data_IF_936844335516
#
_entry.id   IF_936844335516
#
_cell.length_a   1.000
_cell.length_b   1.000
_cell.length_c   1.000
_cell.angle_alpha   90.00
_cell.angle_beta   90.00
_cell.angle_gamma   90.00
#
_symmetry.space_group_name_H-M   'P 1'
#
loop_
_entity.id
_entity.type
_entity.pdbx_description
1 polymer ?
#
# COMPACT_ATOMS: atom_id res chain seq x y z
N UNK A 1 -2.37 17.23 13.86
CA UNK A 1 -3.01 17.67 12.16
C UNK A 1 -2.32 17.03 10.57
N UNK A 2 -2.29 17.03 9.90
CA UNK A 2 -1.82 16.46 8.70
C UNK A 2 -2.16 17.83 7.84
N UNK A 3 -0.67 17.97 6.55
CA UNK A 3 -0.83 18.94 5.65
C UNK A 3 -0.64 17.76 4.57
N UNK A 4 -1.70 17.84 3.18
CA UNK A 4 -1.02 16.98 1.77
C UNK A 4 -0.93 18.10 1.21
N UNK A 5 0.32 17.36 0.24
CA UNK A 5 1.09 18.15 -1.22
C UNK A 5 0.96 17.19 -1.94
N UNK A 6 0.06 17.64 -3.15
CA UNK A 6 0.10 17.25 -4.30
C UNK A 6 0.59 17.88 -5.01
N UNK A 7 2.02 17.05 -5.64
CA UNK A 7 2.93 17.69 -6.16
C UNK A 7 2.93 17.99 -7.71
N UNK A 8 3.28 19.00 -8.51
CA UNK A 8 3.24 19.16 -9.74
C UNK A 8 4.38 20.35 -10.47
N UNK A 9 4.84 20.38 -11.37
CA UNK A 9 5.37 21.44 -12.21
C UNK A 9 4.86 22.71 -12.54
N UNK A 10 3.79 22.71 -13.85
CA UNK A 10 2.82 23.44 -14.46
C UNK A 10 1.93 23.79 -13.70
N UNK A 11 1.16 23.03 -13.05
CA UNK A 11 -0.09 23.22 -11.85
C UNK A 11 0.23 23.41 -11.20
N UNK A 12 1.18 23.76 -10.52
CA UNK A 12 2.02 24.08 -9.33
C UNK A 12 1.60 22.76 -8.48
N UNK A 13 1.75 22.47 -6.79
CA UNK A 13 1.59 21.62 -6.13
C UNK A 13 0.35 22.32 -5.17
N UNK A 14 -0.53 21.05 -5.28
CA UNK A 14 -2.07 21.81 -4.28
C UNK A 14 -1.57 21.58 -3.20
N UNK A 15 -2.50 22.14 -1.99
CA UNK A 15 -1.91 22.29 -0.59
C UNK A 15 -3.50 22.03 -0.36
N UNK A 16 -3.24 21.12 0.98
CA UNK A 16 -5.01 20.77 1.74
C UNK A 16 -4.04 20.43 2.90
N UNK A 17 -4.77 21.15 4.02
CA UNK A 17 -4.65 21.32 5.54
C UNK A 17 -5.62 20.19 6.27
N UNK A 18 -5.44 19.33 6.89
CA UNK A 18 -6.92 18.77 7.47
C UNK A 18 -6.56 18.01 9.02
N UNK A 19 -7.11 18.46 9.57
CA UNK A 19 -7.48 18.03 11.47
C UNK A 19 -7.60 16.54 11.55
N UNK A 20 -7.37 16.67 12.92
CA UNK A 20 -7.45 15.34 13.50
C UNK A 20 -8.23 14.12 13.13
N UNK A 21 -9.51 14.86 12.78
CA UNK A 21 -10.62 14.41 11.97
C UNK A 21 -10.87 14.14 10.57
N UNK A 22 -10.07 14.61 9.62
CA UNK A 22 -9.64 14.72 8.53
C UNK A 22 -10.43 16.16 7.78
N UNK A 23 -11.13 16.66 8.62
CA UNK A 23 -11.66 17.94 8.46
C UNK A 23 -10.63 19.31 7.53
N UNK A 24 -10.99 19.34 6.54
CA UNK A 24 -10.16 20.62 5.34
C UNK A 24 -10.05 22.05 6.56
N UNK A 25 -9.35 21.95 6.69
CA UNK A 25 -9.07 23.48 7.29
C UNK A 25 -8.49 24.64 6.59
N UNK A 26 -7.82 24.36 5.53
CA UNK A 26 -7.26 25.37 4.90
C UNK A 26 -6.70 24.85 3.50
N UNK A 27 -6.60 25.25 2.34
CA UNK A 27 -6.51 24.84 0.75
C UNK A 27 -5.81 25.91 0.10
N UNK A 28 -4.60 25.28 -1.24
CA UNK A 28 -4.09 26.33 -1.64
C UNK A 28 -3.41 25.83 -2.42
N UNK A 29 -2.63 26.40 -3.80
CA UNK A 29 -1.74 26.45 -4.81
C UNK A 29 -0.20 27.17 -4.63
N UNK A 30 0.35 26.18 -4.30
CA UNK A 30 2.21 26.92 -4.59
C UNK A 30 2.71 26.31 -5.70
N UNK A 31 3.34 27.28 -5.96
CA UNK A 31 4.46 27.04 -7.62
C UNK A 31 5.86 27.21 -7.33
N UNK A 32 6.53 26.27 -6.53
CA UNK A 32 8.03 26.03 -6.33
C UNK A 32 8.56 25.95 -7.75
N UNK A 33 8.28 25.19 -8.30
CA UNK A 33 8.78 24.46 -9.01
C UNK A 33 8.98 24.70 -10.63
N UNK A 34 9.84 24.20 -11.72
CA UNK A 34 8.87 25.04 -12.72
C UNK A 34 7.94 25.36 -13.87
N UNK A 35 7.14 25.88 -14.62
CA UNK A 35 8.36 27.47 -14.61
C UNK A 35 8.13 28.59 -13.72
N UNK A 36 7.34 28.86 -12.98
CA UNK A 36 6.83 29.80 -12.01
C UNK A 36 8.51 29.88 -11.03
N UNK A 37 9.08 28.53 -10.68
CA UNK A 37 9.87 28.89 -9.59
C UNK A 37 10.57 29.91 -8.29
N UNK A 38 9.27 29.59 -7.65
CA UNK A 38 8.52 30.28 -6.93
C UNK A 38 9.32 29.95 -5.42
N UNK A 39 9.83 29.34 -5.22
CA UNK A 39 10.56 28.59 -4.17
C UNK A 39 10.16 28.91 -2.49
N UNK A 40 10.76 30.02 -2.65
CA UNK A 40 11.10 30.95 -1.28
C UNK A 40 9.69 31.50 -0.65
N UNK A 41 8.70 32.44 -1.68
CA UNK A 41 7.33 32.12 -1.35
C UNK A 41 6.28 31.28 -1.07
N UNK A 42 6.84 29.64 -1.49
CA UNK A 42 6.19 28.45 -1.35
C UNK A 42 6.59 27.86 0.28
N UNK A 43 7.80 28.16 0.40
CA UNK A 43 8.05 27.66 1.89
C UNK A 43 7.99 28.40 2.79
N UNK A 44 7.47 30.06 2.16
CA UNK A 44 6.76 30.93 3.34
C UNK A 44 5.53 30.75 3.80
N UNK A 45 5.06 30.00 2.21
CA UNK A 45 3.33 30.28 2.74
C UNK A 45 3.26 28.71 3.49
N UNK A 46 3.90 27.85 3.07
CA UNK A 46 3.83 26.69 4.02
C UNK A 46 4.38 26.43 5.30
N UNK A 47 5.24 27.69 5.85
CA UNK A 47 5.31 27.85 7.03
C UNK A 47 4.32 28.22 7.92
N UNK A 48 3.59 29.10 7.04
CA UNK A 48 2.37 30.01 7.20
C UNK A 48 1.27 28.77 7.72
N UNK A 49 1.10 27.97 7.32
CA UNK A 49 0.29 27.12 7.38
C UNK A 49 0.69 25.97 8.24
N UNK A 50 1.74 25.39 8.70
CA UNK A 50 2.25 25.02 9.79
C UNK A 50 1.95 25.60 11.00
N UNK A 51 2.18 26.72 11.16
CA UNK A 51 2.45 27.65 12.00
C UNK A 51 0.89 28.18 12.52
N UNK A 52 0.00 28.32 11.54
CA UNK A 52 -1.92 28.59 12.01
C UNK A 52 -2.19 27.13 12.67
N UNK A 53 -1.98 25.97 11.95
CA UNK A 53 -2.74 25.08 12.34
C UNK A 53 -2.39 23.66 12.95
N UNK A 54 -1.48 24.18 13.96
CA UNK A 54 -0.17 23.23 14.58
C UNK A 54 0.04 22.09 13.95
N UNK A 55 0.69 22.04 12.38
CA UNK A 55 0.39 20.59 11.34
C UNK A 55 1.93 19.64 12.30
N UNK A 56 1.67 18.75 12.39
CA UNK A 56 2.20 17.58 12.75
C UNK A 56 3.08 16.70 11.67
N UNK A 57 2.28 16.15 10.58
CA UNK A 57 2.65 15.32 9.98
C UNK A 57 2.26 16.17 8.31
N UNK A 58 3.07 15.89 7.47
CA UNK A 58 3.27 16.84 5.83
C UNK A 58 3.29 15.11 4.74
N UNK A 59 1.93 15.20 4.68
CA UNK A 59 1.78 13.92 3.83
C UNK A 59 2.64 14.38 2.03
N UNK A 60 3.03 13.70 1.26
CA UNK A 60 3.77 14.23 0.01
C UNK A 60 3.18 13.00 -0.79
N UNK A 61 2.94 13.49 -1.88
CA UNK A 61 2.10 12.35 -3.10
C UNK A 61 3.27 11.78 -3.91
N UNK A 62 3.61 10.57 -3.98
CA UNK A 62 4.79 10.21 -5.12
C UNK A 62 4.44 10.12 -6.32
N UNK A 63 4.01 11.16 -6.79
CA UNK A 63 3.82 11.11 -8.33
C UNK A 63 4.77 12.36 -9.02
N UNK A 64 4.33 13.04 -9.62
CA UNK A 64 5.15 14.00 -10.74
C UNK A 64 5.51 15.39 -10.23
N UNK A 65 7.30 15.39 -10.00
CA UNK A 65 7.71 16.59 -8.98
C UNK A 65 7.51 16.46 -7.17
N UNK A 66 7.49 15.01 -6.96
CA UNK A 66 7.24 14.12 -5.79
C UNK A 66 8.77 14.77 -5.02
N UNK A 67 10.02 14.18 -5.71
CA UNK A 67 11.10 14.31 -5.17
C UNK A 67 11.50 15.96 -4.79
N UNK A 68 10.91 17.02 -5.89
CA UNK A 68 11.46 18.67 -5.51
C UNK A 68 10.29 18.91 -4.57
N UNK A 69 9.30 18.30 -4.35
CA UNK A 69 8.37 18.66 -3.33
C UNK A 69 8.76 17.78 -2.10
N UNK A 70 9.42 17.21 -2.12
CA UNK A 70 10.13 16.29 -0.87
C UNK A 70 11.22 16.92 -0.15
N UNK A 71 12.28 17.74 -1.31
CA UNK A 71 13.26 18.28 -1.02
C UNK A 71 12.75 19.81 -0.17
N UNK A 72 11.47 20.17 -1.11
CA UNK A 72 11.47 21.62 -0.34
C UNK A 72 10.41 21.68 1.07
N UNK A 73 10.02 20.43 1.25
CA UNK A 73 9.34 20.13 2.65
C UNK A 73 10.51 19.70 3.49
N UNK A 74 11.67 19.14 3.19
CA UNK A 74 12.63 18.97 4.20
C UNK A 74 13.96 20.32 4.56
N UNK A 75 13.80 21.08 3.42
CA UNK A 75 14.06 22.26 3.48
C UNK A 75 13.67 23.59 4.36
N UNK A 76 12.31 22.92 4.76
CA UNK A 76 11.01 23.91 5.57
C UNK A 76 11.06 23.28 7.22
N UNK A 77 11.16 21.89 6.77
CA UNK A 77 11.74 20.96 8.61
C UNK A 77 12.73 21.17 9.31
N UNK A 78 13.85 21.76 8.55
CA UNK A 78 15.00 22.11 8.65
C UNK A 78 14.95 23.35 9.35
N UNK A 79 14.51 24.36 8.49
CA UNK A 79 14.08 25.52 8.93
C UNK A 79 13.74 25.78 10.09
N UNK A 80 12.51 25.22 10.05
CA UNK A 80 11.52 25.18 11.81
C UNK A 80 12.04 24.78 12.84
N UNK A 81 13.11 23.25 12.74
CA UNK A 81 13.55 22.91 13.52
C UNK A 81 14.87 23.89 13.81
N UNK A 82 15.46 24.18 13.38
CA UNK A 82 16.79 25.44 13.84
C UNK A 82 16.24 26.70 14.60
N UNK A 83 15.09 26.86 14.32
CA UNK A 83 14.35 28.25 15.20
C UNK A 83 14.06 27.82 16.49
N UNK A 84 13.74 26.21 16.45
CA UNK A 84 13.27 25.81 18.06
C UNK A 84 12.34 25.37 17.90
N UNK A 85 11.08 25.41 16.98
CA UNK A 85 9.77 25.22 16.71
C UNK A 85 9.91 23.41 16.47
N UNK A 86 8.37 22.89 16.83
CA UNK A 86 8.03 21.39 16.88
C UNK A 86 8.06 21.41 15.48
N UNK A 87 8.94 20.66 14.64
CA UNK A 87 8.64 20.39 13.33
C UNK A 87 7.83 19.62 13.08
N UNK A 88 7.05 19.56 11.39
CA UNK A 88 6.18 18.17 11.22
C UNK A 88 7.00 17.35 10.90
N UNK A 89 6.39 16.01 10.70
CA UNK A 89 7.42 14.69 10.39
C UNK A 89 6.67 14.79 9.03
N UNK A 90 7.36 14.10 7.87
CA UNK A 90 7.36 14.36 6.61
C UNK A 90 7.21 12.63 5.99
N UNK A 91 6.18 12.03 5.33
CA UNK A 91 5.73 10.80 4.55
C UNK A 91 5.92 10.76 3.24
N UNK A 92 6.24 10.54 2.34
CA UNK A 92 5.68 9.91 1.09
C UNK A 92 4.52 8.97 1.28
N UNK A 93 3.38 9.50 0.40
CA UNK A 93 1.98 8.90 0.21
C UNK A 93 1.89 8.42 -1.33
N UNK A 94 0.99 7.42 -1.33
CA UNK A 94 0.87 6.96 -3.00
C UNK A 94 -0.50 7.70 -3.08
N UNK A 95 -0.32 8.45 -4.50
CA UNK A 95 -1.54 9.34 -4.99
C UNK A 95 -2.43 8.35 -5.73
N UNK A 96 -2.11 7.40 -5.75
CA UNK A 96 -3.12 6.15 -6.76
C UNK A 96 -3.81 6.30 -6.75
N UNK A 97 -5.05 6.49 -7.76
CA UNK A 97 -6.23 7.03 -8.32
C UNK A 97 -6.99 8.02 -6.97
N UNK A 98 -5.39 9.39 -6.89
CA UNK A 98 -6.71 10.40 -5.76
C UNK A 98 -7.28 11.32 -7.15
N UNK A 99 -6.48 11.15 -8.61
CA UNK A 99 -7.06 12.17 -9.71
C UNK A 99 -8.52 11.40 -9.66
N UNK A 100 -8.78 10.34 -9.74
CA UNK A 100 -10.16 9.42 -9.97
C UNK A 100 -11.00 9.89 -8.71
N UNK A 101 -10.33 9.68 -7.83
CA UNK A 101 -11.43 10.35 -6.36
C UNK A 101 -11.91 11.79 -6.47
N UNK A 102 -10.89 12.63 -6.96
CA UNK A 102 -10.93 13.86 -7.12
C UNK A 102 -12.13 13.90 -8.02
N UNK A 103 -12.18 13.83 -9.05
CA UNK A 103 -12.66 13.75 -10.15
C UNK A 103 -14.30 12.93 -9.76
N UNK A 104 -14.86 12.19 -8.80
CA UNK A 104 -15.65 11.42 -9.20
C UNK A 104 -16.82 12.36 -8.28
N UNK A 105 -18.36 11.48 -8.29
CA UNK A 105 -19.20 12.83 -7.90
C UNK A 105 -19.14 12.12 -6.08
N UNK A 106 -18.92 11.21 -5.56
CA UNK A 106 -18.46 10.93 -4.31
C UNK A 106 -17.84 12.30 -3.87
N UNK A 107 -16.95 12.46 -4.33
CA UNK A 107 -15.49 13.69 -3.70
C UNK A 107 -16.57 15.30 -3.75
N UNK A 108 -17.55 15.04 -5.20
CA UNK A 108 -17.92 16.26 -5.31
C UNK A 108 -18.79 16.53 -4.49
N UNK A 109 -19.87 15.37 -3.67
CA UNK A 109 -20.96 15.60 -2.54
C UNK A 109 -19.79 15.42 -1.08
N UNK A 110 -18.40 14.68 -1.26
CA UNK A 110 -17.90 14.98 0.46
C UNK A 110 -17.44 17.07 0.03
N UNK A 111 -17.11 16.87 -0.85
CA UNK A 111 -16.36 18.37 -0.56
C UNK A 111 -16.64 19.60 -1.62
N UNK A 112 -18.04 19.92 -1.31
CA UNK A 112 -18.58 20.90 -2.08
C UNK A 112 -17.51 22.51 -1.93
N UNK A 113 -17.99 22.83 -3.18
CA UNK A 113 -16.94 24.18 -3.17
C UNK A 113 -15.44 23.77 -3.70
N UNK A 114 -14.77 23.04 -3.07
CA UNK A 114 -13.37 22.36 -3.67
C UNK A 114 -13.22 22.80 -5.06
N UNK A 115 -12.22 22.72 -5.58
CA UNK A 115 -11.92 22.97 -7.01
C UNK A 115 -11.09 21.08 -7.28
N UNK A 116 -11.35 20.36 -8.12
CA UNK A 116 -11.34 19.26 -8.36
C UNK A 116 -9.74 19.25 -8.36
N UNK A 117 -8.58 20.07 -8.52
CA UNK A 117 -7.69 19.72 -8.30
C UNK A 117 -6.96 19.77 -6.63
N UNK A 118 -7.90 20.79 -5.82
CA UNK A 118 -7.07 20.44 -4.55
C UNK A 118 -8.29 19.21 -3.78
N UNK A 119 -9.15 18.76 -4.05
CA UNK A 119 -9.51 17.26 -3.64
C UNK A 119 -8.31 16.14 -3.56
N UNK A 120 -7.60 16.24 -4.17
CA UNK A 120 -6.52 15.47 -4.86
C UNK A 120 -5.92 15.34 -3.50
N UNK A 121 -5.36 16.70 -3.22
CA UNK A 121 -4.50 17.11 -2.05
C UNK A 121 -4.80 16.67 -0.45
N UNK A 122 -6.46 16.73 -0.92
CA UNK A 122 -6.94 16.30 0.33
C UNK A 122 -7.00 14.94 0.42
N UNK A 123 -6.83 14.55 -0.53
CA UNK A 123 -7.05 12.64 -0.28
C UNK A 123 -5.65 12.57 0.14
N UNK A 124 -4.47 12.92 -0.28
CA UNK A 124 -3.32 12.84 0.12
C UNK A 124 -2.78 12.83 1.52
N UNK A 125 -3.34 14.02 2.16
CA UNK A 125 -3.08 14.39 3.72
C UNK A 125 -3.98 13.00 4.47
N UNK A 126 -5.36 13.00 3.81
CA UNK A 126 -5.93 11.65 4.42
C UNK A 126 -5.53 9.95 4.32
N UNK A 127 -5.29 10.26 3.25
CA UNK A 127 -4.55 8.90 3.07
C UNK A 127 -3.31 8.43 4.02
N UNK A 128 -2.73 9.70 4.69
CA UNK A 128 -2.04 9.24 5.38
C UNK A 128 -2.45 9.15 6.84
N UNK A 129 -3.23 9.89 7.45
CA UNK A 129 -3.89 9.71 8.80
C UNK A 129 -4.30 8.18 8.66
N UNK A 130 -5.41 7.90 7.93
CA UNK A 130 -5.74 6.23 7.57
C UNK A 130 -5.85 5.69 6.00
N UNK A 131 -4.71 5.26 5.69
CA UNK A 131 -4.89 4.56 4.37
C UNK A 131 -6.32 4.18 3.71
N UNK A 132 -7.06 2.93 4.78
CA UNK A 132 -7.58 2.21 4.55
C UNK A 132 -8.87 2.97 4.55
N UNK A 133 -9.00 3.89 5.59
CA UNK A 133 -10.51 4.77 5.28
C UNK A 133 -10.47 5.57 3.58
N UNK A 134 -9.87 6.19 3.28
CA UNK A 134 -9.61 6.91 2.51
C UNK A 134 -8.94 6.29 0.80
N UNK A 135 -8.81 4.92 0.98
CA UNK A 135 -8.58 4.22 -0.54
C UNK A 135 -9.95 3.69 -0.96
N UNK A 136 -10.73 3.32 0.21
CA UNK A 136 -12.34 2.44 -0.12
C UNK A 136 -13.34 3.44 -0.45
N UNK A 137 -12.79 4.92 -0.90
CA UNK A 137 -13.55 5.72 -1.37
C UNK A 137 -13.33 5.68 -3.17
N UNK A 138 -12.41 4.89 -3.72
CA UNK A 138 -12.04 4.97 -4.62
C UNK A 138 -12.77 3.56 -5.21
N UNK A 139 -13.01 3.47 -6.52
CA UNK A 139 -13.30 2.40 -6.94
C UNK A 139 -11.86 1.31 -7.18
N UNK A 140 -11.79 -0.46 -6.50
CA UNK A 140 -10.49 -0.50 -6.18
C UNK A 140 -9.92 -1.21 -7.98
N UNK A 141 -10.48 -1.21 -8.79
CA UNK A 141 -9.59 -1.31 -10.00
C UNK A 141 -9.16 0.24 -10.11
N UNK A 142 -9.40 1.17 -9.96
CA UNK A 142 -9.14 2.31 -10.64
C UNK A 142 -7.67 2.95 -9.28
N UNK A 143 -7.09 1.92 -8.18
CA UNK A 143 -6.47 2.43 -7.30
C UNK A 143 -5.03 2.07 -8.35
N UNK A 144 -4.73 1.30 -9.26
CA UNK A 144 -3.37 1.65 -10.11
C UNK A 144 -3.04 0.40 -9.38
N UNK A 145 -3.52 -0.55 -9.60
CA UNK A 145 -1.83 -2.08 -8.53
C UNK A 145 -1.53 -2.95 -8.88
N UNK A 146 -1.38 -2.56 -10.25
CA UNK A 146 -0.49 -3.61 -11.60
C UNK A 146 -0.04 -2.55 -13.68
N UNK A 147 0.51 -2.96 -13.19
CA UNK A 147 1.23 -2.25 -14.63
C UNK A 147 -0.03 -2.84 -16.22
N UNK A 148 -0.38 -3.97 -15.76
CA UNK A 148 -1.14 -4.54 -17.08
C UNK A 148 -2.69 -4.75 -16.69
N UNK A 149 -3.13 -4.13 -15.67
CA UNK A 149 -4.55 -4.11 -15.09
C UNK A 149 -5.36 -3.88 -16.14
N UNK A 150 -4.91 -3.23 -17.12
CA UNK A 150 -6.20 -2.96 -18.07
C UNK A 150 -6.20 -3.99 -19.14
N UNK A 151 -5.41 -5.11 -19.38
CA UNK A 151 -5.48 -6.41 -20.13
C UNK A 151 -5.90 -7.39 -19.68
N UNK A 152 -6.50 -7.18 -18.32
CA UNK A 152 -7.58 -8.29 -17.85
C UNK A 152 -8.78 -7.78 -18.20
N UNK A 153 -9.81 -9.02 -17.59
CA UNK A 153 -10.98 -8.84 -17.58
C UNK A 153 -11.54 -8.24 -17.11
N UNK A 154 -12.36 -7.28 -17.16
CA UNK A 154 -12.78 -6.07 -16.04
C UNK A 154 -13.42 -6.65 -15.02
N UNK A 155 -14.54 -7.38 -14.97
CA UNK A 155 -15.50 -7.93 -14.31
C UNK A 155 -14.79 -9.27 -13.54
N UNK A 156 -13.69 -9.45 -13.83
CA UNK A 156 -13.02 -10.31 -12.44
C UNK A 156 -11.96 -9.61 -11.81
N UNK A 157 -11.66 -8.39 -12.23
CA UNK A 157 -10.74 -7.89 -11.89
C UNK A 157 -11.22 -7.13 -10.79
N UNK A 158 -12.34 -6.68 -11.06
CA UNK A 158 -13.68 -5.75 -10.25
C UNK A 158 -14.32 -6.81 -8.86
N UNK A 159 -14.13 -7.90 -9.14
CA UNK A 159 -14.71 -8.99 -8.48
C UNK A 159 -13.43 -9.12 -7.42
N UNK A 160 -12.48 -9.38 -7.80
CA UNK A 160 -11.53 -10.05 -6.94
C UNK A 160 -10.68 -8.59 -6.40
N UNK A 161 -10.23 -8.00 -6.65
CA UNK A 161 -10.37 -6.43 -5.70
C UNK A 161 -11.29 -5.87 -4.36
N UNK A 162 -12.37 -5.96 -5.17
CA UNK A 162 -14.07 -6.23 -4.06
C UNK A 162 -13.83 -6.95 -2.80
N UNK A 163 -13.10 -8.32 -2.96
CA UNK A 163 -13.29 -9.18 -2.03
C UNK A 163 -11.97 -9.01 -1.47
N UNK A 164 -10.46 -8.64 -1.72
CA UNK A 164 -9.36 -7.87 -1.08
C UNK A 164 -9.95 -6.87 -0.25
N UNK A 165 -10.82 -5.77 -0.65
CA UNK A 165 -10.88 -4.80 -0.05
C UNK A 165 -12.14 -5.17 1.21
N UNK A 166 -13.06 -6.04 0.94
CA UNK A 166 -13.77 -6.79 2.13
C UNK A 166 -12.69 -7.32 3.14
N UNK A 167 -12.06 -7.96 2.54
CA UNK A 167 -10.82 -9.00 3.53
C UNK A 167 -10.44 -7.83 4.62
N UNK A 168 -9.88 -6.77 3.88
CA UNK A 168 -9.19 -5.70 4.33
C UNK A 168 -9.92 -4.89 5.53
N UNK A 169 -10.90 -4.92 5.21
CA UNK A 169 -11.93 -3.73 5.75
C UNK A 169 -12.80 -4.42 7.40
N UNK A 170 -13.04 -5.70 6.77
CA UNK A 170 -13.57 -6.96 8.00
C UNK A 170 -12.34 -7.10 9.17
N UNK A 171 -11.20 -7.48 8.56
CA UNK A 171 -9.70 -7.73 9.42
C UNK A 171 -9.51 -6.56 10.17
N UNK A 172 -9.46 -4.91 9.78
CA UNK A 172 -9.25 -4.37 10.29
C UNK A 172 -10.22 -3.77 11.30
N UNK A 173 -11.60 -4.05 10.97
CA UNK A 173 -12.50 -3.31 11.64
C UNK A 173 -12.85 -1.89 11.89
N UNK A 174 -14.41 -1.13 11.85
CA UNK A 174 -14.79 -0.43 11.59
C UNK A 174 -15.50 0.46 12.67
N UNK A 175 -14.49 1.56 13.17
CA UNK A 175 -15.42 2.42 13.75
C UNK A 175 -17.43 2.98 13.38
N UNK A 176 -18.10 2.48 13.91
CA UNK A 176 -19.54 3.08 13.96
C UNK A 176 -19.86 4.54 13.71
N UNK A 177 -19.09 4.97 14.50
CA UNK A 177 -19.50 6.30 14.52
C UNK A 177 -18.90 7.30 13.98
N UNK A 178 -17.57 7.03 13.48
CA UNK A 178 -16.70 7.65 12.51
C UNK A 178 -16.91 7.12 11.08
N UNK A 179 -17.37 6.65 10.77
CA UNK A 179 -17.13 5.59 9.51
C UNK A 179 -17.64 6.43 8.47
N UNK A 180 -17.13 6.37 7.01
CA UNK A 180 -18.00 7.07 5.88
C UNK A 180 -18.84 5.95 5.76
N UNK A 181 -19.91 6.30 4.51
CA UNK A 181 -20.20 5.37 4.18
C UNK A 181 -19.69 4.38 3.24
N UNK A 182 -18.84 4.66 2.23
CA UNK A 182 -17.70 4.02 1.39
C UNK A 182 -17.61 2.99 2.37
N UNK A 183 -16.52 3.31 3.58
CA UNK A 183 -16.04 2.43 4.82
C UNK A 183 -16.94 1.29 4.56
N UNK A 184 -18.20 1.77 5.54
CA UNK A 184 -19.30 1.00 6.07
C UNK A 184 -20.03 -0.20 4.96
N UNK A 185 -19.96 0.27 3.67
CA UNK A 185 -21.07 -0.20 2.48
C UNK A 185 -19.26 -1.68 1.68
N UNK A 186 -18.67 -1.50 2.69
CA UNK A 186 -17.47 -2.75 2.49
C UNK A 186 -17.36 -3.76 3.84
N UNK A 187 -18.21 -3.28 4.88
CA UNK A 187 -18.20 -4.26 6.25
C UNK A 187 -19.58 -5.34 6.10
N UNK A 188 -19.11 -6.49 6.12
CA UNK A 188 -19.73 -7.75 5.89
C UNK A 188 -21.48 -7.62 6.31
N UNK A 189 -22.09 -7.88 5.49
CA UNK A 189 -23.95 -7.64 5.40
C UNK A 189 -24.53 -6.08 5.44
N UNK A 190 -23.30 -5.15 5.40
CA UNK A 190 -23.77 -4.12 4.78
C UNK A 190 -23.31 -3.69 3.42
N UNK A 191 -24.83 -3.32 2.92
CA UNK A 191 -25.12 -2.88 1.76
C UNK A 191 -25.17 -1.16 1.45
N UNK A 192 -24.67 -0.35 0.02
CA UNK A 192 -24.53 1.00 -0.10
C UNK A 192 -25.61 1.62 0.59
N UNK A 193 -27.10 1.16 0.56
CA UNK A 193 -27.66 1.52 1.20
C UNK A 193 -28.20 1.69 2.30
N UNK A 194 -27.29 0.66 3.28
CA UNK A 194 -27.87 0.04 4.54
C UNK A 194 -26.39 1.14 5.47
N UNK A 195 -25.32 1.45 4.58
CA UNK A 195 -24.39 2.41 5.33
C UNK A 195 -24.91 4.15 5.10
N UNK A 196 -26.05 4.34 4.06
CA UNK A 196 -26.31 5.15 4.32
C UNK A 196 -27.27 5.02 5.75
N UNK A 197 -27.42 4.37 5.55
CA UNK A 197 -29.05 4.77 6.52
C UNK A 197 -28.31 4.54 7.80
N UNK A 198 -27.18 3.79 8.39
CA UNK A 198 -26.44 4.09 9.59
C UNK A 198 -25.91 5.36 9.27
N UNK A 199 -25.60 6.00 8.46
CA UNK A 199 -25.06 7.43 8.74
C UNK A 199 -26.38 8.11 9.28
N UNK A 200 -27.21 7.90 8.46
CA UNK A 200 -28.62 9.27 8.72
C UNK A 200 -29.15 8.84 9.72
N UNK A 201 -29.13 7.56 10.52
CA UNK A 201 -29.18 7.43 11.77
C UNK A 201 -28.03 8.00 12.80
N UNK A 202 -27.52 7.67 12.56
CA UNK A 202 -25.82 8.57 13.85
C UNK A 202 -26.52 9.84 13.85
N UNK A 203 -26.55 10.82 12.42
CA UNK A 203 -26.55 12.01 12.19
C UNK A 203 -27.99 12.40 12.93
N UNK A 204 -29.03 11.63 12.49
CA UNK A 204 -30.37 12.32 13.70
C UNK A 204 -30.10 12.33 15.06
N UNK A 205 -29.99 10.82 15.51
CA UNK A 205 -29.92 10.54 16.72
C UNK A 205 -28.97 10.30 17.94
N UNK A 206 -28.27 10.77 17.08
CA UNK A 206 -26.48 11.09 17.76
C UNK A 206 -25.70 9.77 17.66
N UNK A 207 -24.51 9.56 18.29
CA UNK A 207 -23.65 8.43 18.68
C UNK A 207 -24.04 7.44 19.17
N UNK A 208 -23.64 6.11 18.36
CA UNK A 208 -24.05 5.07 19.06
C UNK A 208 -23.22 4.63 19.79
N UNK A 209 -24.18 4.25 21.45
CA UNK A 209 -23.47 4.20 22.57
C UNK A 209 -23.71 2.45 22.32
N UNK A 210 -24.20 1.59 21.96
CA UNK A 210 -24.33 0.04 22.20
C UNK A 210 -24.06 -0.68 20.51
N UNK A 211 -24.04 -1.71 20.37
CA UNK A 211 -23.76 -2.42 18.75
C UNK A 211 -25.60 -2.70 18.91
N UNK A 212 -26.32 -3.02 20.09
CA UNK A 212 -27.29 -2.94 19.47
C UNK A 212 -28.51 -2.13 19.12
N UNK A 213 -28.20 -0.91 19.20
CA UNK A 213 -28.74 0.22 18.95
C UNK A 213 -28.68 0.04 17.66
N UNK A 214 -27.94 -0.53 16.03
CA UNK A 214 -28.31 -1.00 15.01
C UNK A 214 -29.30 -1.54 14.95
N UNK A 215 -29.85 -2.03 15.38
CA UNK A 215 -31.91 -3.17 15.53
C UNK A 215 -32.38 -2.08 15.10
N UNK A 216 -32.13 -0.20 15.88
CA UNK A 216 -32.98 0.70 15.74
C UNK A 216 -33.51 1.46 14.17
N UNK A 217 -31.91 0.71 13.36
CA UNK A 217 -31.65 1.39 12.30
C UNK A 217 -32.71 0.75 10.89
N UNK A 218 -33.08 1.81 10.09
CA UNK A 218 -34.21 1.09 9.32
C UNK A 218 -33.79 0.41 8.42
N UNK A 219 -33.91 -0.82 8.21
CA UNK A 219 -33.97 -2.03 7.20
C UNK A 219 -32.58 -3.12 7.53
N UNK A 220 -32.14 -2.60 9.16
CA UNK A 220 -30.98 -3.18 9.66
C UNK A 220 -31.60 -4.83 10.28
N UNK A 221 -31.72 -5.54 9.41
CA UNK A 221 -32.22 -6.32 10.51
C UNK A 221 -31.68 -7.39 10.74
N UNK A 222 -32.28 -8.47 11.67
CA UNK A 222 -31.05 -9.30 12.60
C UNK A 222 -30.39 -10.21 11.65
N UNK A 223 -30.41 -10.87 10.57
CA UNK A 223 -29.96 -11.43 9.90
C UNK A 223 -28.20 -10.23 9.35
N UNK A 224 -28.75 -9.29 9.21
CA UNK A 224 -27.67 -7.77 8.75
C UNK A 224 -26.91 -7.49 10.22
N UNK A 225 -27.79 -7.70 11.13
CA UNK A 225 -26.95 -7.68 12.45
C UNK A 225 -26.08 -8.80 12.72
N UNK A 226 -26.56 -10.15 12.63
CA UNK A 226 -24.86 -11.10 12.94
C UNK A 226 -24.26 -10.96 11.93
N UNK A 227 -24.55 -10.78 10.84
CA UNK A 227 -23.33 -10.02 9.92
C UNK A 227 -22.25 -9.28 10.17
N UNK A 228 -22.89 -7.63 10.73
CA UNK A 228 -21.91 -6.89 10.99
C UNK A 228 -21.51 -6.74 12.35
N UNK A 229 -22.27 -7.05 13.22
CA UNK A 229 -22.04 -6.84 14.48
C UNK A 229 -20.60 -6.60 14.92
N UNK A 230 -19.69 -7.85 14.53
CA UNK A 230 -18.65 -8.12 14.77
C UNK A 230 -17.34 -7.13 14.37
N UNK A 231 -17.61 -6.50 13.31
CA UNK A 231 -16.77 -6.03 12.37
C UNK A 231 -17.25 -4.36 12.90
N UNK A 232 -18.17 -3.89 13.48
CA UNK A 232 -18.39 -2.54 14.18
C UNK A 232 -17.89 -3.00 15.38
N UNK A 233 -17.20 -1.48 15.25
CA UNK A 233 -16.87 -1.08 16.86
C UNK A 233 -17.40 0.26 17.15
N UNK A 234 -17.80 0.24 18.76
CA UNK A 234 -18.02 1.74 19.28
C UNK A 234 -16.94 1.76 20.29
N UNK A 235 -15.97 2.85 20.35
CA UNK A 235 -14.96 3.32 21.38
C UNK A 235 -16.09 3.94 22.08
N UNK A 236 -15.94 4.33 23.48
CA UNK A 236 -16.17 4.88 24.34
C UNK A 236 -17.70 4.40 24.63
N UNK A 237 -18.16 3.17 24.35
CA UNK A 237 -19.70 2.71 24.47
C UNK A 237 -19.99 2.16 25.98
N UNK A 238 -21.56 1.76 26.37
CA UNK A 238 -21.94 1.46 27.00
C UNK A 238 -21.39 0.01 27.65
N UNK A 239 -20.95 -0.79 26.95
CA UNK A 239 -19.88 -2.07 26.67
C UNK A 239 -18.91 -2.27 26.14
N UNK A 240 -17.91 -2.25 27.22
CA UNK A 240 -16.61 -2.29 26.49
C UNK A 240 -16.21 -3.26 25.39
N UNK A 241 -17.08 -4.52 25.50
CA UNK A 241 -16.92 -5.20 24.32
C UNK A 241 -17.19 -5.19 23.06
N UNK A 242 -17.64 -3.51 23.32
CA UNK A 242 -17.98 -3.02 21.67
C UNK A 242 -16.87 -2.70 21.02
N UNK A 243 -16.15 -2.07 21.73
CA UNK A 243 -14.75 -1.79 21.12
C UNK A 243 -13.62 -3.16 20.60
N UNK A 244 -14.30 -4.70 20.95
CA UNK A 244 -13.74 -5.78 20.43
C UNK A 244 -13.97 -6.39 18.81
N UNK A 245 -13.05 -7.08 18.94
CA UNK A 245 -13.86 -7.97 17.90
C UNK A 245 -14.34 -9.02 18.12
N UNK A 246 -14.78 -9.11 19.57
CA UNK A 246 -16.17 -10.34 20.02
C UNK A 246 -17.35 -9.48 19.71
N UNK A 247 -17.86 -10.68 19.18
CA UNK A 247 -19.32 -10.63 18.54
C UNK A 247 -20.37 -11.25 19.56
N UNK A 248 -21.33 -9.94 19.61
CA UNK A 248 -22.30 -10.02 20.37
C UNK A 248 -22.85 -11.32 20.54
N UNK A 249 -22.92 -11.96 20.04
CA UNK A 249 -23.39 -13.70 20.54
C UNK A 249 -23.22 -14.45 21.40
N UNK A 250 -21.43 -14.15 21.26
CA UNK A 250 -20.55 -15.04 22.65
C UNK A 250 -20.09 -14.38 23.69
N UNK A 251 -21.31 -12.68 23.81
CA UNK A 251 -20.88 -12.67 25.06
C UNK A 251 -21.75 -13.09 25.90
N UNK A 252 -22.15 -13.65 26.58
CA UNK A 252 -22.40 -14.96 27.60
C UNK A 252 -21.37 -15.92 27.68
N UNK A 253 -20.58 -16.29 26.57
CA UNK A 253 -19.27 -16.94 27.03
C UNK A 253 -18.16 -15.97 28.01
N UNK A 254 -18.22 -14.52 27.27
CA UNK A 254 -17.13 -13.48 28.26
C UNK A 254 -17.49 -13.33 29.69
N UNK A 255 -18.98 -13.65 29.36
CA UNK A 255 -19.57 -13.54 31.20
C UNK A 255 -19.56 -14.65 31.92
N UNK A 256 -19.28 -15.97 31.28
CA UNK A 256 -18.83 -17.04 31.88
C UNK A 256 -17.56 -17.48 32.41
N UNK A 257 -17.10 -16.70 31.35
CA UNK A 257 -15.12 -16.23 31.79
C UNK A 257 -14.86 -15.40 33.36
N UNK A 258 -15.65 -14.51 33.20
CA UNK A 258 -15.47 -13.70 34.55
C UNK A 258 -16.11 -13.83 35.59
N UNK A 259 -17.01 -14.87 35.77
CA UNK A 259 -18.13 -15.35 36.74
C UNK A 259 -16.68 -16.33 37.23
N UNK A 260 -15.80 -17.38 36.27
CA UNK A 260 -15.27 -18.42 36.54
C UNK A 260 -13.94 -18.20 37.10
N UNK A 261 -13.47 -16.84 36.77
CA UNK A 261 -12.17 -15.86 37.24
C UNK A 261 -12.12 -15.37 38.40
N UNK A 262 -13.76 -14.47 38.87
CA UNK A 262 -13.99 -14.00 40.11
C UNK A 262 -13.36 -12.65 39.21
N UNK A 263 -13.20 -11.88 38.81
CA UNK A 263 -12.88 -10.39 38.27
C UNK A 263 -13.77 -10.19 37.11
N UNK A 264 -13.87 -8.77 37.34
CA UNK A 264 -14.89 -7.76 36.51
C UNK A 264 -13.90 -7.87 35.07
N UNK A 265 -14.70 -6.81 34.06
CA UNK A 265 -14.79 -7.46 32.49
C UNK A 265 -13.22 -5.77 32.66
N UNK A 266 -13.48 -4.76 33.51
CA UNK A 266 -12.47 -3.93 33.23
C UNK A 266 -11.13 -4.35 34.29
N UNK A 267 -11.16 -5.32 35.00
CA UNK A 267 -9.92 -5.72 35.77
C UNK A 267 -9.16 -7.10 35.09
N UNK A 268 -9.85 -7.54 33.64
CA UNK A 268 -9.52 -8.75 33.10
C UNK A 268 -8.89 -8.08 31.46
N UNK A 269 -9.79 -6.84 30.72
CA UNK A 269 -8.71 -6.78 29.80
C UNK A 269 -7.46 -6.26 29.79
N UNK A 270 -6.74 -6.94 29.34
CA UNK A 270 -5.67 -6.32 29.12
C UNK A 270 -4.26 -7.10 29.91
N UNK A 271 -5.14 -8.03 31.16
CA UNK A 271 -4.32 -8.93 31.69
C UNK A 271 -3.77 -10.01 31.00
N UNK A 272 -3.13 -10.18 30.79
CA UNK A 272 -2.12 -10.84 29.42
C UNK A 272 -1.69 -12.11 30.17
N UNK A 273 -1.42 -12.21 31.31
CA UNK A 273 -0.82 -13.35 32.16
C UNK A 273 -1.95 -13.70 32.69
N UNK A 274 -3.20 -13.48 33.12
CA UNK A 274 -3.85 -14.19 33.79
C UNK A 274 -4.91 -14.89 32.38
N UNK A 275 -5.13 -14.01 31.18
CA UNK A 275 -6.01 -14.37 30.37
C UNK A 275 -4.96 -15.60 29.72
N UNK A 276 -3.82 -15.64 29.44
CA UNK A 276 -2.78 -16.68 29.25
C UNK A 276 -2.80 -18.15 29.84
N UNK A 277 -2.98 -17.95 31.23
CA UNK A 277 -3.21 -18.87 31.76
C UNK A 277 -3.91 -19.52 31.52
N UNK A 278 -5.89 -19.05 31.47
CA UNK A 278 -6.74 -19.93 31.12
C UNK A 278 -6.68 -21.10 30.08
N UNK A 279 -7.70 -22.20 30.08
CA UNK A 279 -7.22 -23.45 29.09
C UNK A 279 -8.70 -22.80 28.12
N UNK A 280 -8.62 -22.71 26.84
CA UNK A 280 -9.63 -22.40 26.17
C UNK A 280 -11.07 -23.42 26.20
N UNK A 281 -10.64 -24.67 26.50
CA UNK A 281 -11.32 -25.72 26.27
C UNK A 281 -12.35 -26.02 27.50
N UNK A 282 -11.97 -24.73 29.40
CA UNK A 282 -12.76 -24.90 29.70
C UNK A 282 -14.07 -23.93 29.69
N UNK A 283 -14.23 -23.30 28.69
CA UNK A 283 -15.02 -22.28 28.35
C UNK A 283 -15.54 -22.47 26.83
N UNK A 284 -15.33 -23.88 26.69
CA UNK A 284 -16.03 -23.97 25.28
C UNK A 284 -17.51 -24.64 25.50
N UNK A 285 -18.40 -24.70 24.63
CA UNK A 285 -19.50 -25.48 24.31
C UNK A 285 -20.01 -26.02 23.22
N UNK A 286 -21.47 -26.89 22.90
CA UNK A 286 -21.37 -27.24 21.99
C UNK A 286 -22.14 -26.39 20.55
N UNK A 287 -22.39 -25.02 21.32
CA UNK A 287 -22.13 -23.98 20.43
C UNK A 287 -20.80 -22.55 19.72
N UNK A 288 -19.95 -22.65 21.23
CA UNK A 288 -18.88 -22.20 20.90
C UNK A 288 -17.32 -22.79 21.13
N UNK A 289 -17.00 -23.51 20.01
CA UNK A 289 -15.85 -24.20 20.17
C UNK A 289 -14.78 -24.02 20.90
N UNK A 290 -13.65 -24.35 20.79
CA UNK A 290 -12.34 -23.95 21.59
C UNK A 290 -11.62 -23.02 20.46
N UNK A 291 -12.17 -22.50 19.05
CA UNK A 291 -11.33 -21.88 18.35
C UNK A 291 -11.82 -20.40 18.44
N UNK A 292 -12.95 -20.38 18.61
CA UNK A 292 -14.21 -19.13 19.38
C UNK A 292 -13.79 -18.44 20.49
N UNK A 293 -13.57 -20.02 21.49
CA UNK A 293 -13.04 -19.01 22.88
C UNK A 293 -11.74 -18.59 22.65
N UNK A 294 -10.67 -19.37 22.03
CA UNK A 294 -9.13 -18.82 21.64
C UNK A 294 -9.40 -17.47 21.28
N UNK A 295 -9.95 -16.73 20.52
CA UNK A 295 -10.28 -15.55 19.97
C UNK A 295 -10.66 -14.76 20.92
N UNK A 296 -11.81 -14.93 21.70
CA UNK A 296 -12.15 -14.31 22.86
C UNK A 296 -11.22 -13.69 23.55
N UNK A 297 -10.51 -14.92 23.93
CA UNK A 297 -9.44 -14.33 25.12
C UNK A 297 -8.11 -13.82 24.76
N UNK A 298 -7.80 -13.85 23.22
CA UNK A 298 -6.44 -12.65 22.36
C UNK A 298 -7.61 -11.74 22.18
N UNK A 299 -8.80 -11.19 22.08
CA UNK A 299 -9.68 -10.12 22.20
C UNK A 299 -9.46 -9.58 23.71
N UNK A 300 -9.95 -10.12 24.17
CA UNK A 300 -9.54 -9.46 25.62
C UNK A 300 -8.13 -9.05 26.16
N UNK A 301 -7.53 -10.03 25.81
CA UNK A 301 -5.93 -9.45 25.67
C UNK A 301 -5.39 -8.07 25.51
N UNK A 302 -5.96 -7.87 23.90
CA UNK A 302 -5.67 -6.48 23.14
C UNK A 302 -6.91 -6.63 22.38
N UNK A 303 -7.98 -5.21 22.58
CA UNK A 303 -9.84 -5.38 22.14
C UNK A 303 -9.17 -4.69 21.08
N UNK A 304 -10.02 -4.83 19.75
CA UNK A 304 -9.65 -4.58 18.80
C UNK A 304 -8.39 -3.93 18.30
N UNK A 305 -7.36 -5.16 18.24
CA UNK A 305 -5.97 -5.12 17.87
C UNK A 305 -6.10 -4.62 16.56
N UNK A 306 -5.36 -3.82 16.26
CA UNK A 306 -5.40 -2.92 14.25
C UNK A 306 -4.17 -4.52 14.21
N UNK A 307 -4.49 -5.25 13.15
CA UNK A 307 -3.74 -5.98 12.40
C UNK A 307 -2.90 -5.48 11.60
N UNK A 308 -2.90 -4.30 10.93
CA UNK A 308 -1.80 -3.66 10.27
C UNK A 308 -0.38 -3.23 11.19
N UNK A 309 0.13 -3.13 10.21
CA UNK A 309 1.82 -2.98 10.76
C UNK A 309 1.85 -1.67 11.28
N UNK A 310 3.20 -1.22 12.07
CA UNK A 310 3.29 0.40 12.39
C UNK A 310 3.62 0.83 11.04
N UNK A 311 3.68 2.23 11.08
CA UNK A 311 3.52 3.14 9.61
C UNK A 311 5.53 2.93 9.87
N UNK A 312 5.68 3.34 8.57
CA UNK A 312 7.17 3.64 8.62
C UNK A 312 7.50 3.74 7.16
N UNK A 313 8.38 5.26 6.99
CA UNK A 313 8.26 5.73 5.45
C UNK A 313 9.81 5.27 5.08
N UNK A 314 9.95 5.29 4.11
CA UNK A 314 11.46 5.32 3.28
C UNK A 314 12.14 6.27 3.32
N UNK A 315 13.46 6.67 3.73
CA UNK A 315 14.46 8.23 4.15
C UNK A 315 15.55 7.95 2.82
N UNK A 316 14.94 8.58 1.50
CA UNK A 316 16.02 9.10 0.89
C UNK A 316 17.30 9.22 0.90
N UNK A 317 18.61 8.71 0.24
CA UNK A 317 19.84 9.20 0.83
C UNK A 317 20.00 10.52 0.03
N UNK A 318 20.19 11.76 0.99
CA UNK A 318 20.75 13.11 0.28
C UNK A 318 21.37 13.15 -0.53
N UNK A 319 21.57 13.93 -1.91
CA UNK A 319 22.50 14.19 -3.12
C UNK A 319 22.42 12.95 -3.99
N UNK A 320 21.45 11.75 -4.02
CA UNK A 320 21.45 10.85 -4.85
C UNK A 320 19.93 11.18 -5.75
N UNK A 321 20.28 11.68 -6.80
CA UNK A 321 18.98 11.97 -7.83
C UNK A 321 18.83 11.49 -9.47
N UNK A 322 20.34 11.17 -9.62
CA UNK A 322 20.46 10.69 -10.80
C UNK A 322 20.86 9.17 -10.95
N UNK A 323 21.12 8.64 -12.09
CA UNK A 323 21.43 7.14 -12.16
C UNK A 323 23.07 7.69 -12.00
N UNK A 324 23.67 8.20 -12.73
CA UNK A 324 24.80 8.97 -12.60
C UNK A 324 25.87 9.57 -11.43
N UNK A 325 24.57 9.79 -10.43
CA UNK A 325 24.80 9.35 -8.71
C UNK A 325 25.15 8.33 -7.37
N UNK A 326 24.45 7.33 -8.51
CA UNK A 326 24.84 6.00 -7.91
C UNK A 326 26.23 5.54 -8.11
N UNK A 327 26.67 4.75 -6.83
CA UNK A 327 28.50 3.99 -6.99
C UNK A 327 27.68 2.31 -6.29
N UNK A 328 28.16 1.74 -7.01
CA UNK A 328 28.05 0.14 -7.09
C UNK A 328 28.67 0.36 -5.41
N UNK A 329 28.08 -0.23 -4.35
CA UNK A 329 28.67 -0.56 -2.83
C UNK A 329 27.62 -0.03 -2.48
N UNK A 330 26.98 1.02 -2.67
CA UNK A 330 26.28 2.15 -2.12
C UNK A 330 24.85 1.62 -1.20
N UNK A 331 24.25 1.01 -0.14
CA UNK A 331 23.17 0.49 0.77
C UNK A 331 22.12 2.20 0.00
N UNK A 332 20.97 1.93 0.29
CA UNK A 332 20.40 3.03 0.38
C UNK A 332 18.86 2.09 0.29
N UNK A 333 17.53 3.23 1.02
CA UNK A 333 16.50 2.76 0.93
C UNK A 333 15.74 2.83 -0.25
N UNK A 334 14.66 1.88 -0.91
CA UNK A 334 14.29 2.24 -2.02
C UNK A 334 12.76 1.76 -1.37
N UNK A 335 11.94 1.99 -2.45
CA UNK A 335 10.22 1.36 -2.43
C UNK A 335 10.16 0.49 -3.33
N UNK A 336 9.79 -0.89 -2.92
CA UNK A 336 9.20 -1.69 -4.17
C UNK A 336 8.34 -1.45 -5.15
N UNK A 337 8.55 -0.54 -6.44
CA UNK A 337 7.89 -0.37 -7.13
C UNK A 337 6.58 -1.71 -7.70
N UNK A 338 7.16 -2.59 -8.16
CA UNK A 338 6.85 -3.77 -8.93
C UNK A 338 7.56 -5.36 -8.31
N UNK A 339 6.83 -6.07 -8.40
CA UNK A 339 6.96 -7.66 -8.30
C UNK A 339 6.75 -8.43 -9.30
N UNK A 340 7.65 -9.17 -9.79
CA UNK A 340 7.46 -9.78 -11.43
C UNK A 340 8.23 -11.51 -10.34
N UNK A 341 8.01 -12.31 -12.10
CA UNK A 341 8.47 -13.57 -11.57
C UNK A 341 9.78 -13.65 -11.19
N UNK A 342 10.46 -12.97 -11.96
CA UNK A 342 11.99 -12.92 -12.10
C UNK A 342 12.90 -11.84 -11.18
N UNK A 343 11.73 -11.05 -9.98
CA UNK A 343 12.78 -10.11 -9.40
C UNK A 343 11.71 -9.16 -8.98
N UNK A 344 12.07 -7.90 -8.36
CA UNK A 344 11.55 -7.06 -7.58
C UNK A 344 12.16 -5.87 -7.97
N UNK A 345 11.37 -4.57 -8.89
CA UNK A 345 11.62 -3.14 -9.25
C UNK A 345 12.07 -2.55 -7.90
N UNK A 346 12.22 -2.01 -7.67
CA UNK A 346 12.61 -1.12 -6.42
C UNK A 346 13.23 0.41 -6.92
N UNK A 347 11.97 1.98 -6.50
CA UNK A 347 12.64 3.11 -6.64
C UNK A 347 13.63 2.93 -5.36
N UNK A 348 14.83 3.75 -5.80
CA UNK A 348 15.74 4.17 -4.59
C UNK A 348 16.22 5.28 -5.24
N UNK A 349 15.46 6.14 -5.93
CA UNK A 349 15.73 7.44 -5.50
C UNK A 349 15.97 8.33 -6.98
N UNK A 350 15.89 7.86 -7.75
CA UNK A 350 17.14 8.35 -9.34
C UNK A 350 15.93 8.30 -10.65
N UNK A 351 14.96 8.13 -10.42
CA UNK A 351 14.02 8.31 -11.77
C UNK A 351 13.77 7.06 -12.44
N UNK A 352 14.66 6.26 -12.10
CA UNK A 352 14.59 4.59 -12.70
C UNK A 352 14.42 3.49 -11.87
N UNK A 353 14.21 2.67 -12.17
CA UNK A 353 13.55 1.90 -11.36
C UNK A 353 15.16 0.89 -11.32
N UNK A 354 15.77 0.39 -10.09
CA UNK A 354 16.55 -1.18 -9.86
C UNK A 354 16.18 -2.07 -10.28
N UNK A 355 16.67 -3.34 -10.52
CA UNK A 355 16.18 -4.51 -10.78
C UNK A 355 17.03 -5.06 -9.26
N UNK A 356 16.28 -5.96 -8.42
CA UNK A 356 16.53 -6.50 -7.50
C UNK A 356 16.27 -8.19 -8.81
N UNK A 357 17.14 -8.84 -8.64
CA UNK A 357 16.80 -10.21 -9.34
C UNK A 357 16.15 -11.05 -8.48
N UNK A 358 15.34 -12.40 -8.23
CA UNK A 358 15.35 -13.15 -7.82
C UNK A 358 16.11 -14.01 -6.85
N UNK A 359 17.16 -14.23 -7.46
CA UNK A 359 18.70 -15.15 -6.84
C UNK A 359 19.13 -13.70 -5.91
N UNK A 360 19.23 -12.61 -5.97
CA UNK A 360 19.87 -11.52 -5.06
C UNK A 360 18.35 -10.82 -4.37
N UNK A 361 17.60 -11.39 -3.87
CA UNK A 361 16.33 -11.39 -2.60
C UNK A 361 16.89 -11.67 -1.25
N UNK A 362 17.35 -12.99 -1.11
CA UNK A 362 17.52 -13.74 -0.19
C UNK A 362 18.59 -14.82 0.09
N UNK A 363 19.34 -14.97 1.17
CA UNK A 363 20.59 -15.90 1.09
C UNK A 363 19.86 -17.54 0.74
N UNK A 364 18.70 -17.53 0.86
CA UNK A 364 18.07 -19.34 0.79
C UNK A 364 17.42 -18.86 -0.75
N UNK A 365 17.08 -20.25 -1.18
CA UNK A 365 16.21 -20.21 -2.70
C UNK A 365 14.92 -19.36 -2.33
N UNK A 366 14.62 -18.83 -3.46
CA UNK A 366 13.32 -17.99 -3.29
C UNK A 366 12.54 -18.47 -4.63
N UNK A 367 11.85 -19.30 -4.21
CA UNK A 367 11.07 -19.72 -5.33
C UNK A 367 9.65 -18.66 -6.54
N UNK A 368 9.18 -17.58 -4.92
CA UNK A 368 8.28 -16.81 -5.39
C UNK A 368 8.83 -15.15 -4.71
N UNK A 369 9.24 -14.49 -5.90
CA UNK A 369 9.53 -13.14 -5.09
C UNK A 369 8.56 -12.39 -4.21
N UNK A 370 6.98 -13.13 -4.52
CA UNK A 370 6.32 -12.16 -3.34
C UNK A 370 6.40 -13.27 -2.15
N UNK A 371 7.02 -13.86 -1.88
CA UNK A 371 7.55 -14.29 -0.24
C UNK A 371 8.83 -13.54 0.50
N UNK A 372 8.90 -12.74 -0.65
CA UNK A 372 10.56 -12.06 0.23
C UNK A 372 9.86 -10.38 0.23
N UNK A 373 9.11 -9.67 -0.97
CA UNK A 373 8.72 -8.44 -0.77
C UNK A 373 7.40 -7.76 -1.32
N UNK A 374 6.56 -6.85 -1.14
CA UNK A 374 5.69 -6.89 -1.45
C UNK A 374 5.68 -5.49 -2.16
N UNK A 375 4.89 -4.79 -3.50
CA UNK A 375 4.59 -3.95 -4.22
C UNK A 375 4.54 -2.93 -2.70
N UNK A 376 5.40 -1.67 -2.65
CA UNK A 376 5.03 -0.43 -1.92
C UNK A 376 5.77 -0.87 -0.75
N UNK A 377 6.61 -2.10 -0.56
CA UNK A 377 7.49 -2.24 0.81
C UNK A 377 8.39 -1.37 0.74
N UNK A 378 9.11 -0.79 2.20
CA UNK A 378 10.78 0.08 2.21
C UNK A 378 11.63 -1.14 2.00
N UNK A 379 12.44 -0.96 1.14
CA UNK A 379 13.37 -1.92 1.82
C UNK A 379 14.57 -1.53 1.83
N UNK A 380 15.70 -2.13 2.52
CA UNK A 380 17.51 -1.56 1.89
C UNK A 380 18.12 -2.28 1.06
N UNK A 381 18.19 -1.82 -0.17
CA UNK A 381 19.10 -2.52 -0.96
C UNK A 381 20.21 -2.02 -0.98
N UNK A 382 21.03 -2.79 -1.89
CA UNK A 382 22.91 -2.60 -2.02
C UNK A 382 22.76 -2.29 -3.78
N UNK A 383 22.97 -1.23 -4.10
CA UNK A 383 23.58 -1.21 -5.67
C UNK A 383 24.69 -2.14 -5.88
N UNK A 384 24.90 -3.48 -6.93
CA UNK A 384 25.49 -3.43 -6.93
C UNK A 384 26.15 -3.52 -8.42
N UNK A 385 25.43 -3.03 -9.52
CA UNK A 385 26.07 -2.45 -10.81
C UNK A 385 25.25 -1.10 -11.22
N UNK A 386 25.80 -0.40 -11.83
CA UNK A 386 25.37 0.81 -12.42
C UNK A 386 25.76 1.08 -13.98
N UNK A 387 25.07 1.00 -15.20
CA UNK A 387 24.97 1.55 -16.04
C UNK A 387 24.09 2.71 -16.34
N UNK A 388 24.93 3.50 -16.61
CA UNK A 388 24.79 4.77 -17.13
C UNK A 388 24.39 5.07 -18.31
N UNK A 389 24.89 4.64 -19.14
CA UNK A 389 24.35 4.67 -20.81
C UNK A 389 22.98 4.04 -20.93
N UNK A 390 22.73 2.91 -20.35
CA UNK A 390 22.09 2.34 -20.50
C UNK A 390 20.63 2.61 -19.44
N UNK A 391 21.04 3.55 -18.45
CA UNK A 391 20.11 3.63 -17.19
C UNK A 391 19.82 2.62 -16.73
N UNK A 392 20.50 1.55 -16.25
CA UNK A 392 20.29 0.11 -15.86
C UNK A 392 20.87 0.35 -14.49
N UNK A 393 19.77 -0.67 -13.46
CA UNK A 393 20.77 -0.13 -11.74
C UNK A 393 20.73 -1.29 -11.36
N UNK A 394 21.12 -2.50 -11.38
CA UNK A 394 20.91 -3.73 -10.65
C UNK A 394 21.53 -3.47 -9.24
N UNK A 395 20.35 -4.27 -8.26
CA UNK A 395 20.26 -4.25 -6.96
C UNK A 395 20.26 -5.57 -6.24
N UNK A 396 20.62 -5.60 -4.98
CA UNK A 396 20.64 -6.85 -4.43
C UNK A 396 19.97 -6.44 -2.72
N UNK A 397 19.13 -7.42 -2.32
CA UNK A 397 18.44 -7.14 -0.88
C UNK A 397 19.55 -7.97 0.53
N UNK A 398 20.66 -8.65 -0.50
CA UNK A 398 21.48 -9.17 0.34
C UNK A 398 22.84 -7.93 0.51
N UNK A 399 22.86 -7.58 1.65
CA UNK A 399 23.28 -6.37 1.96
C UNK A 399 25.26 -6.78 2.11
N UNK A 400 25.51 -8.12 2.31
CA UNK A 400 27.04 -8.54 2.38
C UNK A 400 27.51 -9.30 1.37
N UNK A 401 26.70 -9.08 0.12
CA UNK A 401 27.13 -9.74 -1.31
C UNK A 401 28.24 -8.45 -1.85
N UNK A 402 29.56 -9.62 -1.98
CA UNK A 402 31.09 -8.34 -2.18
C UNK A 402 30.56 -7.79 -4.05
N UNK A 403 30.06 -6.62 -4.51
CA UNK A 403 30.17 -6.10 -5.26
C UNK A 403 31.81 -7.13 -6.21
N UNK A 404 31.34 -7.67 -7.76
CA UNK A 404 32.46 -8.14 -8.13
C UNK A 404 32.71 -7.18 -9.12
N UNK A 405 33.99 -6.56 -9.09
CA UNK A 405 34.85 -5.61 -10.05
C UNK A 405 34.43 -6.11 -11.65
N UNK A 406 34.18 -4.94 -12.15
CA UNK A 406 33.30 -5.27 -14.18
C UNK A 406 34.59 -5.88 -14.31
N UNK A 407 33.94 -6.99 -15.03
CA UNK A 407 34.55 -8.00 -16.15
C UNK A 407 34.48 -7.12 -17.41
N UNK A 408 35.73 -6.29 -17.48
CA UNK A 408 35.62 -5.67 -18.88
C UNK A 408 36.56 -6.71 -19.94
N UNK A 409 35.79 -7.28 -20.64
CA UNK A 409 36.42 -7.45 -22.22
C UNK A 409 37.80 -7.98 -22.14
N UNK A 410 37.43 -9.83 -21.68
CA UNK A 410 38.61 -10.77 -22.53
C UNK A 410 37.87 -11.10 -23.56
N UNK A 411 38.75 -10.02 -24.55
CA UNK A 411 38.22 -10.53 -26.11
C UNK A 411 39.10 -11.89 -25.87
N UNK A 412 38.19 -13.27 -27.01
CA UNK A 412 38.43 -14.09 -27.31
C UNK A 412 39.45 -14.91 -28.31
N UNK A 413 40.70 -13.99 -27.30
CA UNK A 413 42.39 -15.24 -28.16
C UNK A 413 42.23 -16.53 -28.35
N UNK A 414 41.55 -17.32 -28.80
CA UNK A 414 41.93 -18.83 -28.78
C UNK A 414 43.98 -18.97 -28.71
N UNK A 415 44.04 -19.88 -28.42
CA UNK A 415 45.94 -20.34 -28.43
C UNK A 415 45.59 -21.08 -29.06
N UNK A 416 46.39 -21.21 -30.32
CA UNK A 416 46.64 -21.98 -31.58
C UNK A 416 47.48 -23.27 -31.26
N UNK A 417 46.79 -24.34 -31.94
CA UNK A 417 47.45 -25.78 -31.59
C UNK A 417 48.44 -25.77 -32.77
N UNK A 418 49.74 -26.35 -32.28
CA UNK A 418 50.43 -27.21 -33.44
C UNK A 418 50.27 -28.15 -34.50
N UNK A 419 50.83 -28.42 -35.55
CA UNK A 419 50.44 -28.76 -36.81
C UNK A 419 51.07 -30.65 -36.95
N UNK A 420 50.38 -31.37 -37.17
CA UNK A 420 51.54 -32.60 -37.42
C UNK A 420 50.40 -34.10 -37.53
N UNK A 421 50.44 -35.08 -38.10
CA UNK A 421 50.21 -35.43 -39.19
C UNK A 421 49.62 -36.62 -39.73
N UNK A 422 49.00 -36.56 -40.94
CA UNK A 422 48.54 -37.70 -41.33
C UNK A 422 49.14 -39.70 -41.96
N UNK A 423 48.47 -40.27 -41.26
CA UNK A 423 48.29 -41.33 -42.44
C UNK A 423 47.43 -42.46 -42.30
N UNK A 424 46.60 -42.05 -43.61
CA UNK A 424 46.01 -43.29 -44.40
C UNK A 424 44.41 -44.39 -44.13
N UNK A 425 43.86 -44.02 -44.73
CA UNK A 425 43.16 -45.10 -45.39
C UNK A 425 42.50 -46.50 -44.54
N UNK A 426 41.18 -46.65 -44.81
CA UNK A 426 40.24 -47.34 -45.40
C UNK A 426 39.05 -47.43 -45.60
N UNK A 427 38.55 -47.64 -46.81
CA UNK A 427 36.91 -47.62 -47.57
C UNK A 427 35.91 -48.49 -46.57
N UNK A 428 34.52 -47.43 -46.83
CA UNK A 428 33.32 -48.44 -47.27
C UNK A 428 31.98 -47.85 -47.27
N UNK A 429 31.67 -47.16 -48.87
CA UNK A 429 30.47 -47.54 -48.89
C UNK A 429 29.22 -46.95 -48.16
N UNK A 430 28.50 -46.11 -48.79
CA UNK A 430 27.11 -45.98 -49.73
C UNK A 430 26.04 -45.25 -48.28
N UNK A 431 25.35 -44.21 -49.13
CA UNK A 431 24.01 -44.42 -49.36
C UNK A 431 23.35 -42.79 -48.69
N UNK A 432 23.32 -41.43 -49.14
CA UNK A 432 22.24 -40.34 -48.98
C UNK A 432 21.19 -41.49 -48.59
N UNK A 433 20.25 -40.60 -47.73
CA UNK A 433 19.36 -39.50 -48.26
C UNK A 433 19.08 -38.22 -47.63
N UNK A 434 18.31 -37.41 -48.68
CA UNK A 434 17.35 -36.01 -48.54
C UNK A 434 17.29 -35.60 -47.28
N UNK A 435 17.47 -34.34 -47.01
CA UNK A 435 17.08 -33.45 -46.28
C UNK A 435 15.71 -33.05 -46.63
N UNK A 436 14.68 -33.27 -45.38
CA UNK A 436 13.25 -32.58 -45.36
C UNK A 436 13.80 -30.87 -44.60
N UNK A 437 13.00 -30.17 -45.08
CA UNK A 437 13.31 -28.56 -44.45
C UNK A 437 12.24 -28.57 -43.73
N UNK A 438 12.26 -27.82 -42.41
CA UNK A 438 11.19 -27.75 -41.49
C UNK A 438 10.27 -26.94 -41.77
N UNK A 439 9.62 -27.46 -41.16
CA UNK A 439 7.53 -26.62 -41.09
C UNK A 439 7.83 -24.93 -40.16
N UNK A 440 7.47 -24.28 -41.42
CA UNK A 440 7.18 -22.56 -41.41
C UNK A 440 5.79 -22.26 -41.30
N UNK A 441 5.16 -21.49 -40.73
CA UNK A 441 3.68 -21.97 -40.31
C UNK A 441 2.50 -20.80 -41.18
N UNK A 442 1.58 -21.70 -40.66
CA UNK A 442 -0.06 -21.89 -41.19
C UNK A 442 -0.32 -20.18 -41.93
N UNK A 443 0.13 -19.22 -41.63
CA UNK A 443 -0.03 -18.10 -41.47
C UNK A 443 0.33 -16.98 -42.74
N UNK A 444 2.01 -17.01 -42.90
CA UNK A 444 2.49 -16.83 -43.95
C UNK A 444 2.22 -16.98 -45.13
N UNK A 445 1.22 -18.49 -45.56
CA UNK A 445 1.25 -18.86 -46.87
C UNK A 445 -0.60 -18.24 -47.06
N UNK A 446 -1.29 -18.34 -46.48
CA UNK A 446 -2.41 -18.08 -46.52
C UNK A 446 -2.48 -16.49 -46.40
N UNK A 447 -1.32 -15.91 -46.33
CA UNK A 447 -1.34 -14.16 -46.74
C UNK A 447 -1.19 -14.01 -48.80
N UNK A 448 -0.49 -14.80 -48.77
CA UNK A 448 0.27 -15.06 -49.93
C UNK A 448 -0.76 -15.25 -50.53
N UNK A 449 -1.30 -16.11 -50.68
CA UNK A 449 -2.73 -16.88 -51.24
C UNK A 449 -3.82 -15.76 -51.50
N UNK A 450 -3.80 -14.79 -50.62
CA UNK A 450 -4.78 -14.03 -50.79
C UNK A 450 -4.22 -12.61 -51.21
N UNK A 451 -3.26 -12.94 -51.79
CA UNK A 451 -3.48 -11.35 -53.42
C UNK A 451 -2.45 -10.29 -52.43
N UNK A 452 -1.75 -10.25 -50.61
CA UNK A 452 -1.19 -9.54 -50.59
C UNK A 452 0.44 -9.21 -50.69
N UNK A 453 0.65 -8.74 -51.13
CA UNK A 453 2.44 -8.99 -51.55
C UNK A 453 3.17 -8.49 -52.94
N UNK A 454 2.35 -6.74 -53.22
CA UNK A 454 3.13 -6.41 -54.15
C UNK A 454 3.50 -5.04 -53.58
#
# INVERSE_FOLDING_TARGET
>A
TTMGLDPGFRTGVKVAVVDGTGKVLDTCAIFPHQPQKQWDAAKATLAALVARHDVELIAIGNGTASRETDTLASELVGHIRASGAKAPATAMVSEAGASVYSASAYAAHELPGLDVTLRGAVSIARRLQDPLAELVKIEPKSIGVGQYQHDVTPGILAKSLGAVVEDAVNAVGVDLNTASVPLLARVSGITESLAEAIVAHRDKAGRFQSRRALLDVPRLGPKAFEQCAGFLRIRDGEDPLDASGVHPESYPVVRRILDRAGVSLAEIIGDERALRAMRPADFADDRFGIPTVTDILGELEKPGRDPRPAFVTATFAAGVEKVADLKAGMVLEGVVTNVAAFGAFVDVGVHQDGLVHVSAMADRYVSDPHEVVRSGQVVRVKVVDVDVERQRIGLSLRLDEETKPDRGTRRNERPSAPPKRNPQRNNNNSRRPEAKPAAAGSMAQALRDAGFGR
#
